data_IF_236924656846
#
_entry.id   IF_236924656846
#
_cell.length_a   1.000
_cell.length_b   1.000
_cell.length_c   1.000
_cell.angle_alpha   90.00
_cell.angle_beta   90.00
_cell.angle_gamma   90.00
#
_symmetry.space_group_name_H-M   'P 1'
#
loop_
_entity.id
_entity.type
_entity.pdbx_description
1 polymer ?
#
# COMPACT_ATOMS: atom_id res chain seq x y z
N UNK A 1 17.74 -12.28 65.62
CA UNK A 1 16.75 -12.22 64.84
C UNK A 1 17.77 -11.01 63.40
N UNK A 2 18.24 -11.48 62.52
CA UNK A 2 19.69 -10.70 62.05
C UNK A 2 19.22 -10.77 60.48
N UNK A 3 19.15 -9.58 59.86
CA UNK A 3 18.46 -9.16 58.91
C UNK A 3 19.91 -9.03 58.12
N UNK A 4 20.64 -9.74 56.94
CA UNK A 4 21.51 -9.72 55.88
C UNK A 4 21.30 -8.68 55.19
N UNK A 5 22.78 -7.72 55.05
CA UNK A 5 22.54 -6.42 53.93
C UNK A 5 23.27 -7.34 52.28
N UNK A 6 22.21 -6.41 51.59
CA UNK A 6 22.05 -7.09 50.09
C UNK A 6 23.37 -5.71 49.93
N UNK A 7 24.09 -5.50 49.17
CA UNK A 7 24.87 -4.26 48.50
C UNK A 7 24.46 -4.32 46.88
N UNK A 8 23.89 -3.07 46.96
CA UNK A 8 23.39 -1.89 45.88
C UNK A 8 23.56 -2.44 44.91
N UNK A 9 22.90 -2.79 43.56
CA UNK A 9 22.75 -2.46 41.97
C UNK A 9 21.91 -1.52 42.25
N UNK A 10 22.58 -0.43 42.57
CA UNK A 10 22.33 1.26 41.62
C UNK A 10 23.34 2.30 41.31
N UNK A 11 24.27 1.36 40.77
CA UNK A 11 24.98 2.57 39.47
C UNK A 11 25.17 2.18 38.65
N UNK A 12 24.92 0.60 38.50
CA UNK A 12 24.29 0.62 36.43
C UNK A 12 23.36 0.70 36.11
N UNK A 13 22.07 1.46 36.79
CA UNK A 13 20.76 1.89 36.42
C UNK A 13 21.09 3.47 36.13
N UNK A 14 21.82 4.29 37.20
CA UNK A 14 22.23 5.88 36.73
C UNK A 14 23.20 5.95 35.26
N UNK A 15 23.84 4.80 35.08
CA UNK A 15 25.29 4.90 33.79
C UNK A 15 24.17 4.49 32.57
N UNK A 16 22.98 3.57 32.83
CA UNK A 16 22.15 2.92 31.69
C UNK A 16 21.19 4.56 31.51
N UNK A 17 20.39 5.12 32.31
CA UNK A 17 19.84 6.49 32.29
C UNK A 17 20.74 7.41 31.70
N UNK A 18 21.77 7.87 32.27
CA UNK A 18 22.44 8.18 31.34
C UNK A 18 22.82 8.29 30.06
N UNK A 19 23.03 7.82 29.61
CA UNK A 19 23.33 6.69 28.22
C UNK A 19 21.64 6.68 27.40
N UNK A 20 20.79 6.93 27.75
CA UNK A 20 19.18 6.91 27.56
C UNK A 20 19.00 7.91 26.91
N UNK A 21 19.58 9.16 28.41
CA UNK A 21 19.68 10.42 27.94
C UNK A 21 20.13 10.85 27.04
N UNK A 22 21.40 10.68 26.89
CA UNK A 22 22.62 11.24 25.64
C UNK A 22 22.47 10.68 24.80
N UNK A 23 21.75 9.52 24.47
CA UNK A 23 21.30 8.96 23.01
C UNK A 23 19.84 9.81 22.88
N UNK A 24 19.15 10.12 24.22
CA UNK A 24 17.49 10.97 23.46
C UNK A 24 17.76 12.57 23.15
N UNK A 25 19.03 13.01 23.31
CA UNK A 25 19.58 14.00 22.97
C UNK A 25 19.96 14.26 21.86
N UNK A 26 21.19 12.80 21.30
CA UNK A 26 21.69 12.52 20.60
C UNK A 26 20.42 13.07 18.90
N UNK A 27 19.24 11.99 19.66
CA UNK A 27 18.21 11.61 18.80
C UNK A 27 16.97 12.72 18.69
N UNK A 28 17.63 13.58 19.53
CA UNK A 28 16.30 14.69 19.15
C UNK A 28 17.34 16.11 18.66
N UNK A 29 18.14 15.85 18.80
CA UNK A 29 19.10 17.27 18.12
C UNK A 29 19.64 16.27 16.84
N UNK A 30 19.19 14.61 16.18
CA UNK A 30 19.44 14.82 15.20
C UNK A 30 17.80 14.50 14.21
N UNK A 31 16.91 14.75 15.05
CA UNK A 31 15.65 15.34 14.22
C UNK A 31 15.84 16.60 13.88
N UNK A 32 15.69 16.45 12.41
CA UNK A 32 16.36 18.03 12.06
C UNK A 32 14.98 18.17 11.96
N UNK A 33 14.35 19.16 12.82
CA UNK A 33 13.34 19.92 13.38
C UNK A 33 13.01 21.20 12.50
N UNK A 34 14.57 21.46 11.81
CA UNK A 34 14.45 22.57 11.37
C UNK A 34 14.45 22.29 10.15
N UNK A 35 14.24 20.90 9.39
CA UNK A 35 14.21 20.82 7.95
C UNK A 35 12.77 20.42 7.16
N UNK A 36 11.76 20.57 8.41
CA UNK A 36 10.30 19.91 8.14
C UNK A 36 9.56 20.96 7.69
N UNK A 37 9.83 22.61 8.06
CA UNK A 37 9.62 23.75 7.52
C UNK A 37 10.19 24.76 6.46
N UNK A 38 11.49 23.61 5.91
CA UNK A 38 11.65 24.30 4.58
C UNK A 38 10.35 23.90 3.44
N UNK A 39 9.93 24.77 2.55
CA UNK A 39 9.65 25.04 1.66
C UNK A 39 9.95 24.10 0.77
N UNK A 40 9.33 23.02 0.14
CA UNK A 40 9.33 21.47 -0.89
C UNK A 40 9.73 22.21 -1.79
N UNK A 41 11.27 22.24 -2.27
CA UNK A 41 11.14 23.08 -3.78
C UNK A 41 11.36 21.86 -4.78
N UNK A 42 11.68 22.37 -5.94
CA UNK A 42 11.85 21.59 -7.11
C UNK A 42 12.87 20.95 -7.54
N UNK A 43 14.01 21.18 -6.94
CA UNK A 43 15.62 20.71 -6.33
C UNK A 43 15.26 19.35 -5.95
N UNK A 44 14.70 19.13 -4.64
CA UNK A 44 14.27 18.25 -3.87
C UNK A 44 14.04 17.43 -4.59
N UNK A 45 13.26 16.93 -4.94
CA UNK A 45 12.71 16.11 -6.03
C UNK A 45 13.55 15.22 -7.22
N UNK A 46 14.42 16.23 -7.52
CA UNK A 46 14.95 15.83 -8.99
C UNK A 46 16.36 15.14 -7.87
N UNK A 47 16.55 15.90 -6.45
CA UNK A 47 17.64 14.94 -5.63
C UNK A 47 17.55 13.83 -5.01
N UNK A 48 16.18 13.29 -4.99
CA UNK A 48 15.94 12.05 -4.35
C UNK A 48 15.01 11.67 -5.90
N UNK A 49 15.48 11.35 -7.11
CA UNK A 49 14.65 10.78 -8.24
C UNK A 49 14.30 9.36 -8.03
N UNK A 50 15.48 8.52 -7.45
CA UNK A 50 15.94 7.19 -7.15
C UNK A 50 14.42 7.00 -6.48
N UNK A 51 14.29 7.30 -5.69
CA UNK A 51 13.35 7.23 -4.03
C UNK A 51 11.78 7.23 -4.76
N UNK A 52 11.53 8.26 -5.35
CA UNK A 52 10.53 8.99 -6.16
C UNK A 52 10.54 7.82 -7.32
N UNK A 53 11.02 7.38 -7.89
CA UNK A 53 11.17 6.17 -8.92
C UNK A 53 10.29 5.24 -8.49
N UNK A 54 10.83 4.64 -7.28
CA UNK A 54 10.48 3.40 -6.53
C UNK A 54 9.05 3.62 -6.00
N UNK A 55 8.74 4.95 -5.67
CA UNK A 55 7.28 5.38 -5.05
C UNK A 55 6.59 5.23 -6.36
N UNK A 56 6.90 5.60 -7.78
CA UNK A 56 5.72 6.09 -8.81
C UNK A 56 5.69 4.46 -8.93
N UNK A 57 6.60 3.52 -8.90
CA UNK A 57 6.06 2.05 -9.18
C UNK A 57 5.17 1.29 -8.22
N UNK A 58 5.54 2.05 -7.13
CA UNK A 58 4.63 1.32 -5.89
C UNK A 58 3.12 1.91 -6.51
N UNK A 59 3.13 3.35 -7.09
CA UNK A 59 1.72 3.58 -7.25
C UNK A 59 0.99 3.30 -7.91
N UNK A 60 1.58 1.83 -9.17
CA UNK A 60 0.31 0.84 -9.75
C UNK A 60 -0.52 0.16 -8.53
N UNK A 61 -0.26 -0.11 -7.26
CA UNK A 61 -1.00 0.03 -6.74
C UNK A 61 -2.76 0.27 -6.37
N UNK A 62 -2.43 1.63 -5.90
CA UNK A 62 -3.84 2.46 -5.83
C UNK A 62 -4.01 2.64 -7.30
N UNK A 63 -3.58 3.26 -8.51
CA UNK A 63 -4.23 2.83 -9.82
C UNK A 63 -4.38 1.82 -10.05
N UNK A 64 -4.17 0.56 -9.98
CA UNK A 64 -4.98 -0.34 -10.05
C UNK A 64 -6.63 -0.74 -9.53
N UNK A 65 -6.26 -0.30 -8.07
CA UNK A 65 -7.55 -0.27 -7.12
C UNK A 65 -8.27 0.80 -7.30
N UNK A 66 -8.13 2.14 -7.99
CA UNK A 66 -8.81 2.85 -8.44
C UNK A 66 -9.84 2.30 -9.59
N UNK A 67 -8.74 1.53 -10.71
CA UNK A 67 -9.83 1.24 -11.65
C UNK A 67 -10.55 0.26 -11.45
N UNK A 68 -10.18 -0.79 -10.43
CA UNK A 68 -11.38 -1.90 -10.09
C UNK A 68 -12.80 -0.92 -9.63
N UNK A 69 -12.79 -0.14 -8.50
CA UNK A 69 -13.58 0.85 -8.01
C UNK A 69 -14.71 1.61 -9.01
N UNK A 70 -13.88 1.91 -9.62
CA UNK A 70 -14.79 2.25 -11.06
C UNK A 70 -15.29 1.32 -12.09
N UNK A 71 -14.80 0.09 -12.20
CA UNK A 71 -15.17 -1.02 -13.35
C UNK A 71 -16.26 -1.39 -12.71
N UNK A 72 -17.44 -1.30 -11.78
CA UNK A 72 -18.17 -2.12 -11.23
C UNK A 72 -19.27 -1.27 -11.94
N UNK A 73 -19.31 0.40 -11.82
CA UNK A 73 -20.44 1.22 -12.29
C UNK A 73 -20.44 0.59 -13.71
N UNK A 74 -19.17 1.15 -14.49
CA UNK A 74 -18.98 1.14 -16.05
C UNK A 74 -19.61 -0.14 -16.65
N UNK A 75 -19.27 -1.58 -15.94
CA UNK A 75 -19.26 -2.43 -16.46
C UNK A 75 -20.83 -2.87 -16.40
N UNK A 76 -21.70 -2.51 -15.56
CA UNK A 76 -22.64 -3.10 -15.45
C UNK A 76 -23.98 -1.90 -16.26
N UNK A 77 -23.07 -0.78 -16.77
CA UNK A 77 -23.60 0.28 -17.62
C UNK A 77 -23.56 0.03 -19.50
N UNK A 78 -22.49 -0.81 -19.78
CA UNK A 78 -22.28 -1.24 -21.09
C UNK A 78 -23.23 -1.97 -21.34
N UNK A 79 -23.76 -2.03 -22.51
CA UNK A 79 -25.22 -2.43 -23.36
C UNK A 79 -25.15 -3.81 -23.15
N UNK A 80 -23.73 -4.42 -24.30
CA UNK A 80 -23.40 -5.78 -24.38
C UNK A 80 -23.42 -7.09 -23.06
N UNK A 81 -23.00 -5.41 -21.86
CA UNK A 81 -23.04 -6.74 -20.40
C UNK A 81 -24.35 -6.36 -19.77
N UNK A 82 -25.32 -5.68 -19.80
CA UNK A 82 -26.56 -5.23 -19.81
C UNK A 82 -27.46 -6.54 -20.77
N UNK A 83 -26.92 -6.80 -22.06
CA UNK A 83 -27.58 -8.02 -22.49
C UNK A 83 -27.42 -9.75 -22.09
N UNK A 84 -26.02 -9.96 -21.74
CA UNK A 84 -25.58 -10.83 -21.05
C UNK A 84 -26.25 -11.33 -20.12
N UNK A 85 -26.46 -10.36 -18.70
CA UNK A 85 -26.54 -10.36 -17.20
C UNK A 85 -28.16 -9.64 -17.05
N UNK A 86 -28.39 -9.49 -18.02
CA UNK A 86 -29.84 -8.79 -17.50
C UNK A 86 -31.02 -9.01 -18.35
N UNK A 87 -31.81 -8.02 -17.84
CA UNK A 87 -33.30 -8.54 -18.89
C UNK A 87 -33.75 -7.47 -19.67
N UNK A 88 -34.53 -7.36 -20.48
CA UNK A 88 -35.18 -6.07 -21.08
C UNK A 88 -36.28 -5.75 -20.35
N UNK A 89 -36.33 -4.24 -19.66
CA UNK A 89 -37.25 -3.79 -18.83
C UNK A 89 -37.41 -2.23 -20.00
N UNK A 90 -38.72 -2.02 -20.07
CA UNK A 90 -39.05 -0.62 -21.13
C UNK A 90 -38.48 -0.34 -22.15
N UNK A 91 -38.13 -1.73 -23.11
CA UNK A 91 -37.13 -1.46 -23.93
C UNK A 91 -35.58 -0.98 -24.06
N UNK A 92 -35.73 -0.72 -22.70
CA UNK A 92 -33.61 -1.17 -22.36
C UNK A 92 -33.21 -2.12 -21.53
N UNK A 93 -32.33 -2.54 -22.12
CA UNK A 93 -30.99 -3.40 -21.41
C UNK A 93 -30.67 -3.07 -19.84
N UNK A 94 -31.12 -3.67 -19.20
CA UNK A 94 -30.72 -3.69 -17.46
C UNK A 94 -30.63 -4.81 -16.77
N UNK A 95 -29.82 -4.72 -16.09
CA UNK A 95 -28.86 -6.11 -15.09
C UNK A 95 -29.92 -6.04 -13.76
N UNK A 96 -30.91 -6.78 -13.16
CA UNK A 96 -31.47 -7.01 -12.16
C UNK A 96 -31.16 -6.17 -10.65
N UNK A 97 -31.44 -5.40 -10.08
CA UNK A 97 -30.88 -4.40 -8.89
C UNK A 97 -30.18 -5.23 -7.76
N UNK A 98 -30.81 -5.95 -7.71
CA UNK A 98 -30.47 -7.40 -6.67
C UNK A 98 -29.23 -7.88 -7.21
N UNK A 99 -28.88 -8.28 -8.58
CA UNK A 99 -27.85 -8.23 -9.06
C UNK A 99 -26.67 -7.65 -9.10
N UNK A 100 -26.80 -6.19 -9.20
CA UNK A 100 -26.17 -5.23 -9.17
C UNK A 100 -25.31 -5.05 -7.45
N UNK A 101 -26.27 -5.08 -6.78
CA UNK A 101 -26.15 -5.07 -5.12
C UNK A 101 -25.06 -6.31 -5.04
N UNK A 102 -25.19 -7.10 -5.59
CA UNK A 102 -24.39 -8.81 -5.02
C UNK A 102 -23.23 -8.32 -5.72
N UNK A 103 -22.77 -7.76 -6.87
CA UNK A 103 -21.61 -7.55 -7.60
C UNK A 103 -21.24 -6.06 -6.85
N UNK A 104 -21.64 -5.72 -6.43
CA UNK A 104 -20.71 -4.27 -5.69
C UNK A 104 -20.68 -4.70 -4.21
N UNK A 105 -21.29 -5.56 -3.10
CA UNK A 105 -21.15 -6.30 -2.22
C UNK A 105 -19.70 -7.04 -1.96
N UNK A 106 -19.56 -8.06 -2.85
CA UNK A 106 -18.24 -9.25 -3.53
C UNK A 106 -17.19 -7.97 -3.31
N UNK A 107 -17.33 -6.73 -3.55
CA UNK A 107 -16.04 -5.51 -3.72
C UNK A 107 -16.33 -5.18 -2.68
N UNK A 108 -16.81 -4.96 -1.21
CA UNK A 108 -16.49 -4.74 -0.44
C UNK A 108 -16.04 -5.79 0.67
N UNK A 109 -16.53 -6.80 0.17
CA UNK A 109 -16.23 -8.36 1.40
C UNK A 109 -14.96 -8.94 1.19
N UNK A 110 -14.12 -9.11 -0.22
CA UNK A 110 -12.67 -9.30 -0.57
C UNK A 110 -11.97 -7.77 0.16
N UNK A 111 -12.22 -6.81 -0.37
CA UNK A 111 -11.59 -5.97 0.61
C UNK A 111 -11.72 -5.80 1.93
N UNK A 112 -12.71 -5.87 2.58
CA UNK A 112 -12.61 -6.29 4.14
C UNK A 112 -12.30 -7.21 4.84
N UNK A 113 -12.35 -8.07 3.83
CA UNK A 113 -11.33 -9.66 4.69
C UNK A 113 -9.94 -9.42 4.24
N UNK A 114 -9.41 -8.69 3.17
CA UNK A 114 -8.18 -8.44 3.06
C UNK A 114 -7.29 -7.34 3.98
N UNK A 115 -8.40 -5.82 4.52
CA UNK A 115 -8.12 -5.35 5.48
C UNK A 115 -7.41 -5.92 6.69
N UNK A 116 -7.75 -7.04 6.92
CA UNK A 116 -7.70 -7.94 8.40
C UNK A 116 -6.73 -8.96 8.25
N UNK A 117 -6.47 -8.88 7.04
CA UNK A 117 -5.42 -10.32 6.72
C UNK A 117 -4.01 -9.25 6.32
N UNK A 118 -3.99 -8.20 5.93
CA UNK A 118 -2.94 -7.62 5.13
C UNK A 118 -2.05 -6.99 6.46
N UNK A 119 -2.32 -7.06 7.63
CA UNK A 119 -1.24 -7.12 8.95
C UNK A 119 -0.80 -8.02 9.21
N UNK A 120 -1.09 -9.43 9.43
CA UNK A 120 -0.68 -10.36 9.77
C UNK A 120 0.07 -10.99 8.60
N UNK A 121 0.00 -10.63 6.93
CA UNK A 121 0.29 -11.13 6.23
C UNK A 121 2.06 -10.38 5.44
N UNK A 122 1.42 -9.47 5.56
CA UNK A 122 2.56 -8.18 5.66
C UNK A 122 3.97 -8.72 6.33
N UNK A 123 3.35 -8.96 8.23
CA UNK A 123 4.40 -9.01 9.14
C UNK A 123 4.93 -10.15 8.99
N UNK A 124 4.53 -11.16 8.72
CA UNK A 124 5.27 -12.55 8.45
C UNK A 124 6.00 -12.27 7.37
N UNK A 125 5.59 -12.45 5.98
CA UNK A 125 5.98 -12.62 4.94
C UNK A 125 7.00 -11.34 4.13
N UNK A 126 6.80 -10.62 4.92
CA UNK A 126 7.55 -8.93 4.31
C UNK A 126 6.32 -8.35 3.17
N UNK A 127 6.82 -6.91 3.28
CA UNK A 127 6.20 -6.32 2.21
C UNK A 127 5.98 -6.52 1.09
N UNK A 128 7.36 -6.64 0.28
CA UNK A 128 7.76 -7.05 -1.14
C UNK A 128 7.07 -8.19 -1.38
N UNK A 129 6.85 -9.35 -0.43
CA UNK A 129 6.51 -10.99 -1.31
C UNK A 129 5.14 -11.05 -0.77
N UNK A 130 4.40 -10.10 -0.11
CA UNK A 130 2.75 -9.75 -0.02
C UNK A 130 2.18 -8.79 -0.99
N UNK A 131 3.40 -7.82 -1.43
CA UNK A 131 2.72 -6.76 -2.74
C UNK A 131 3.06 -8.15 -3.83
N UNK A 132 3.42 -8.77 -4.27
CA UNK A 132 3.77 -10.23 -5.24
C UNK A 132 2.57 -11.08 -5.03
N UNK A 133 1.97 -11.39 -4.58
CA UNK A 133 1.04 -12.21 -3.45
C UNK A 133 -0.52 -11.64 -4.39
N UNK A 134 -0.77 -9.93 -3.97
CA UNK A 134 -1.44 -9.25 -3.80
C UNK A 134 -1.78 -9.55 -5.29
N UNK A 135 -0.72 -8.92 -6.41
CA UNK A 135 -0.70 -9.07 -7.76
C UNK A 135 -1.11 -10.38 -8.29
N UNK A 136 -0.58 -11.48 -7.49
CA UNK A 136 -1.19 -12.67 -8.38
C UNK A 136 -2.74 -13.22 -8.28
N UNK A 137 -2.82 -12.87 -7.08
CA UNK A 137 -4.51 -13.19 -6.61
C UNK A 137 -5.25 -12.40 -7.65
N UNK A 138 -5.00 -11.09 -7.62
CA UNK A 138 -5.29 -10.00 -8.68
C UNK A 138 -5.94 -10.23 -9.54
N UNK A 139 -4.80 -10.86 -10.41
CA UNK A 139 -4.69 -11.00 -11.86
C UNK A 139 -5.10 -11.91 -12.19
N UNK A 140 -5.49 -13.45 -11.16
CA UNK A 140 -6.00 -14.26 -11.31
C UNK A 140 -7.44 -14.38 -11.26
N UNK A 141 -8.19 -13.32 -10.44
CA UNK A 141 -9.37 -13.17 -10.08
C UNK A 141 -9.88 -12.04 -11.27
N UNK A 142 -9.05 -11.06 -11.67
CA UNK A 142 -9.70 -10.72 -13.03
C UNK A 142 -9.78 -11.43 -14.22
N UNK A 143 -8.68 -12.63 -14.40
CA UNK A 143 -9.26 -13.58 -15.57
C UNK A 143 -9.93 -14.51 -15.41
N UNK A 144 -10.97 -14.47 -13.96
CA UNK A 144 -11.81 -15.55 -13.69
C UNK A 144 -13.15 -14.18 -13.77
N UNK A 145 -13.20 -13.26 -14.00
CA UNK A 145 -13.70 -12.08 -14.27
C UNK A 145 -14.24 -11.92 -16.00
N UNK A 146 -13.17 -12.62 -17.01
CA UNK A 146 -12.84 -12.08 -17.96
C UNK A 146 -13.86 -13.32 -18.59
N UNK A 147 -13.48 -14.59 -18.11
CA UNK A 147 -13.83 -15.59 -18.46
C UNK A 147 -15.64 -16.14 -18.04
N UNK A 148 -15.93 -15.02 -17.30
CA UNK A 148 -17.54 -14.78 -16.28
C UNK A 148 -18.46 -15.30 -17.67
N UNK A 149 -19.20 -16.37 -17.44
CA UNK A 149 -20.82 -16.69 -18.35
C UNK A 149 -21.66 -16.34 -17.76
N UNK A 150 -21.96 -16.03 -16.10
CA UNK A 150 -22.68 -16.09 -15.26
C UNK A 150 -22.28 -14.98 -14.25
N UNK A 151 -23.43 -14.36 -13.58
CA UNK A 151 -23.20 -12.71 -12.49
C UNK A 151 -22.31 -13.91 -11.38
N UNK A 152 -22.74 -15.03 -10.91
CA UNK A 152 -22.39 -15.41 -9.54
C UNK A 152 -20.56 -16.01 -10.07
N UNK A 153 -20.47 -16.54 -11.31
CA UNK A 153 -18.82 -16.60 -11.33
C UNK A 153 -18.12 -14.64 -11.51
N UNK A 154 -18.57 -14.09 -11.87
CA UNK A 154 -18.25 -12.76 -12.06
C UNK A 154 -18.16 -12.11 -10.57
N UNK A 155 -19.02 -12.73 -9.87
CA UNK A 155 -19.58 -12.21 -8.01
C UNK A 155 -17.74 -13.28 -7.58
N UNK A 156 -17.80 -14.32 -7.75
CA UNK A 156 -16.67 -15.31 -7.79
C UNK A 156 -15.53 -14.58 -7.86
N UNK A 157 -14.95 -14.31 -8.89
CA UNK A 157 -13.79 -13.53 -9.73
C UNK A 157 -13.95 -12.33 -9.20
N UNK A 158 -14.91 -11.47 -8.83
CA UNK A 158 -14.92 -10.37 -8.14
C UNK A 158 -14.12 -10.28 -6.49
N UNK A 159 -14.53 -11.63 -5.65
CA UNK A 159 -14.39 -11.58 -4.17
C UNK A 159 -12.69 -11.55 -4.54
N UNK A 160 -12.42 -12.74 -5.12
CA UNK A 160 -10.83 -13.23 -5.77
C UNK A 160 -10.04 -11.92 -5.41
N UNK A 161 -10.04 -11.28 -7.17
CA UNK A 161 -9.87 -9.81 -7.35
C UNK A 161 -9.90 -8.80 -5.96
N UNK A 162 -10.74 -8.31 -5.69
CA UNK A 162 -10.69 -7.39 -4.73
C UNK A 162 -9.86 -7.75 -3.26
N UNK A 163 -9.64 -8.66 -2.86
CA UNK A 163 -8.60 -9.15 -1.55
C UNK A 163 -7.53 -9.02 -1.91
N UNK A 164 -6.88 -9.41 -3.29
CA UNK A 164 -5.70 -9.30 -3.90
C UNK A 164 -5.79 -7.59 -4.20
N UNK A 165 -6.48 -6.61 -4.18
CA UNK A 165 -6.39 -5.33 -4.89
C UNK A 165 -6.15 -4.59 -3.21
N UNK A 166 -6.97 -5.39 -2.18
CA UNK A 166 -6.97 -4.95 -0.92
C UNK A 166 -5.90 -5.17 -0.27
N UNK A 167 -5.08 -5.88 -0.53
CA UNK A 167 -3.96 -6.65 0.33
C UNK A 167 -2.47 -5.42 -0.37
N UNK A 168 -3.14 -4.90 -1.62
CA UNK A 168 -1.87 -4.09 -2.18
C UNK A 168 -2.54 -2.60 -1.58
N UNK A 169 -3.57 -2.46 -1.33
CA UNK A 169 -4.03 -0.90 -1.32
C UNK A 169 -3.86 -0.55 -0.24
N UNK A 170 -3.95 -1.54 0.84
CA UNK A 170 -3.15 -1.26 1.99
C UNK A 170 -1.44 -1.34 2.78
N UNK A 171 -1.17 -1.98 2.11
CA UNK A 171 0.49 -1.97 2.03
C UNK A 171 0.89 -0.25 1.19
N UNK A 172 0.19 0.03 0.14
CA UNK A 172 1.11 0.89 -1.05
C UNK A 172 1.25 2.05 0.34
N UNK A 173 0.36 2.88 1.19
CA UNK A 173 0.83 4.14 1.71
C UNK A 173 1.96 3.93 3.35
N UNK A 174 2.02 2.59 3.19
CA UNK A 174 2.69 1.63 4.29
C UNK A 174 3.89 2.43 3.62
N UNK A 175 4.13 1.49 2.57
CA UNK A 175 5.57 1.09 1.97
C UNK A 175 5.97 2.40 1.51
N UNK A 176 4.75 3.50 0.65
CA UNK A 176 5.39 4.84 0.41
C UNK A 176 6.26 5.35 1.63
N UNK A 177 5.36 5.89 3.12
CA UNK A 177 6.17 6.11 3.87
C UNK A 177 7.05 6.25 4.83
N UNK A 178 7.36 4.57 4.41
CA UNK A 178 8.45 3.93 4.65
C UNK A 178 9.60 4.53 4.08
N UNK A 179 9.40 4.56 2.51
CA UNK A 179 10.65 5.14 1.31
C UNK A 179 10.87 6.59 1.24
N UNK A 180 9.29 7.06 1.49
CA UNK A 180 9.53 8.82 1.41
C UNK A 180 10.71 9.29 2.65
N UNK A 181 11.71 10.51 1.48
CA UNK A 181 12.33 11.41 2.63
C UNK A 181 11.56 12.21 3.85
N UNK A 182 11.80 12.45 4.90
CA UNK A 182 10.78 13.10 5.59
C UNK A 182 10.37 14.23 5.03
N UNK A 183 10.96 15.18 4.82
CA UNK A 183 10.33 16.42 3.87
C UNK A 183 9.45 16.41 3.14
N UNK A 184 9.36 15.09 2.23
CA UNK A 184 8.26 14.59 0.94
C UNK A 184 7.34 13.87 1.27
N UNK A 185 7.59 13.28 2.57
CA UNK A 185 6.27 11.86 2.59
C UNK A 185 5.16 12.45 2.80
N UNK A 186 4.78 13.25 2.83
CA UNK A 186 3.30 14.18 3.19
C UNK A 186 2.75 14.22 1.82
N UNK A 187 3.66 14.83 0.50
CA UNK A 187 2.94 14.69 -0.66
C UNK A 187 3.18 13.12 -1.01
N UNK A 188 4.27 12.78 -1.04
CA UNK A 188 4.24 11.05 -1.25
C UNK A 188 2.92 10.41 -0.94
N UNK A 189 2.08 10.62 0.60
CA UNK A 189 1.33 10.14 0.87
C UNK A 189 -0.22 10.25 0.02
N UNK A 190 -0.40 11.62 -0.42
CA UNK A 190 -1.09 12.59 -0.75
C UNK A 190 -1.66 12.11 -2.48
N UNK A 191 0.03 12.31 -2.70
CA UNK A 191 -0.41 11.52 -4.64
C UNK A 191 -0.95 10.09 -4.78
N UNK A 192 -1.16 9.10 -3.33
CA UNK A 192 -1.25 7.47 -3.29
C UNK A 192 -3.25 8.39 -3.83
N UNK A 193 -3.80 8.78 -3.27
CA UNK A 193 -5.50 9.48 -3.26
C UNK A 193 -5.15 9.67 -4.97
N UNK A 194 -4.48 10.74 -4.93
CA UNK A 194 -4.57 11.21 -6.62
C UNK A 194 -4.04 9.98 -7.79
N UNK A 195 -2.97 9.25 -7.30
CA UNK A 195 -3.34 7.83 -8.31
C UNK A 195 -4.33 6.86 -8.08
N UNK A 196 -5.03 6.95 -7.43
CA UNK A 196 -6.02 6.19 -6.87
C UNK A 196 -7.49 7.06 -7.99
N UNK A 197 -7.37 8.40 -8.70
CA UNK A 197 -7.99 8.74 -9.32
C UNK A 197 -8.24 8.83 -10.61
N UNK A 198 -6.68 8.78 -11.02
CA UNK A 198 -6.01 8.30 -12.33
C UNK A 198 -6.26 7.13 -12.47
N UNK A 199 -6.26 6.25 -11.57
CA UNK A 199 -6.81 4.84 -11.94
C UNK A 199 -8.34 4.91 -12.69
N UNK A 200 -9.00 5.60 -11.50
CA UNK A 200 -10.64 5.71 -12.19
C UNK A 200 -10.91 6.54 -13.59
N UNK A 201 -10.08 7.81 -13.90
CA UNK A 201 -9.87 7.97 -14.89
C UNK A 201 -9.19 7.19 -16.25
N UNK A 202 -8.19 6.35 -16.03
CA UNK A 202 -8.00 5.14 -17.02
C UNK A 202 -9.22 4.12 -17.48
N UNK A 203 -9.83 3.61 -16.39
CA UNK A 203 -11.34 2.66 -16.49
C UNK A 203 -12.08 4.08 -17.41
N UNK A 204 -12.24 5.19 -17.35
CA UNK A 204 -13.02 5.67 -18.07
C UNK A 204 -12.88 5.75 -19.79
N UNK A 205 -11.60 5.74 -19.47
CA UNK A 205 -10.77 5.94 -20.66
C UNK A 205 -10.83 4.83 -21.72
N UNK A 206 -10.97 3.15 -20.88
CA UNK A 206 -10.97 2.11 -21.53
C UNK A 206 -12.15 1.76 -22.07
N UNK A 207 -13.26 2.24 -20.82
CA UNK A 207 -14.54 1.98 -21.68
C UNK A 207 -14.74 2.75 -22.89
N UNK A 208 -14.31 4.05 -22.80
CA UNK A 208 -14.63 4.76 -24.04
C UNK A 208 -14.66 4.17 -25.14
N UNK A 209 -13.06 3.91 -25.17
CA UNK A 209 -12.12 3.05 -26.13
C UNK A 209 -12.69 1.80 -26.59
N UNK A 210 -14.04 1.20 -26.00
CA UNK A 210 -14.31 0.14 -25.92
C UNK A 210 -16.07 0.32 -26.33
N UNK A 211 -16.13 1.28 -26.33
CA UNK A 211 -17.76 1.73 -26.72
C UNK A 211 -18.24 1.36 -28.03
N UNK A 212 -17.56 1.44 -29.39
CA UNK A 212 -17.26 1.33 -30.43
C UNK A 212 -17.55 -0.52 -30.72
N UNK A 213 -17.24 -0.97 -29.73
CA UNK A 213 -17.77 -2.79 -30.06
C UNK A 213 -18.94 -2.79 -30.05
N UNK A 214 -19.73 -3.62 -30.59
CA UNK A 214 -21.57 -4.29 -30.25
C UNK A 214 -21.46 -5.26 -29.63
N UNK A 215 -20.06 -6.13 -29.33
CA UNK A 215 -20.25 -7.40 -28.70
C UNK A 215 -19.39 -7.56 -27.39
N UNK A 216 -19.37 -8.75 -26.89
CA UNK A 216 -18.84 -9.39 -25.92
C UNK A 216 -17.49 -8.36 -25.94
N UNK A 217 -17.08 -8.14 -26.41
CA UNK A 217 -15.47 -7.24 -26.28
C UNK A 217 -15.77 -6.14 -25.50
N UNK A 218 -16.42 -5.07 -26.07
CA UNK A 218 -16.99 -4.32 -25.24
C UNK A 218 -16.59 -3.97 -23.52
N UNK A 219 -16.98 -5.11 -22.90
CA UNK A 219 -17.10 -5.23 -21.58
C UNK A 219 -15.74 -5.88 -21.25
N UNK A 220 -15.64 -6.75 -21.63
CA UNK A 220 -14.26 -7.72 -21.37
C UNK A 220 -12.89 -6.66 -21.91
N UNK A 221 -12.77 -5.52 -23.06
CA UNK A 221 -11.37 -4.82 -22.84
C UNK A 221 -11.10 -4.17 -21.73
N UNK A 222 -12.18 -3.74 -20.77
CA UNK A 222 -11.86 -2.75 -19.64
C UNK A 222 -11.49 -4.17 -18.49
N UNK A 223 -11.98 -5.35 -18.61
CA UNK A 223 -11.14 -5.83 -17.38
C UNK A 223 -10.02 -6.49 -17.63
N UNK A 224 -9.64 -7.15 -18.93
CA UNK A 224 -8.47 -7.51 -19.47
C UNK A 224 -7.35 -5.88 -19.55
N UNK A 225 -7.55 -4.99 -19.29
CA UNK A 225 -6.03 -3.66 -19.69
C UNK A 225 -6.25 -3.58 -17.88
N UNK A 226 -7.33 -3.81 -16.97
CA UNK A 226 -7.10 -4.12 -15.36
C UNK A 226 -5.31 -4.76 -15.29
N UNK A 227 -5.43 -5.82 -15.92
CA UNK A 227 -4.03 -6.70 -15.86
C UNK A 227 -2.91 -5.85 -16.11
N UNK A 228 -3.15 -4.71 -16.79
CA UNK A 228 -1.55 -4.22 -16.87
C UNK A 228 -0.74 -3.74 -16.03
N UNK A 229 -1.35 -2.64 -14.73
CA UNK A 229 -0.81 -2.23 -13.82
C UNK A 229 -0.18 -3.57 -12.82
N UNK A 230 -1.02 -4.35 -12.35
CA UNK A 230 -0.26 -6.18 -11.85
C UNK A 230 0.67 -6.37 -12.17
N UNK A 231 0.51 -6.41 -13.68
CA UNK A 231 1.75 -7.52 -14.54
C UNK A 231 2.84 -6.50 -14.40
N UNK A 232 2.75 -5.15 -14.58
CA UNK A 232 4.12 -4.24 -14.86
C UNK A 232 4.69 -4.17 -13.43
N UNK A 233 3.78 -4.37 -12.27
CA UNK A 233 4.41 -4.45 -11.24
C UNK A 233 5.18 -5.54 -10.48
N UNK A 234 4.89 -6.30 -11.12
CA UNK A 234 5.24 -8.21 -10.91
C UNK A 234 6.46 -8.63 -11.57
N UNK A 235 6.50 -7.58 -12.41
CA UNK A 235 7.65 -7.17 -13.18
C UNK A 235 8.88 -6.80 -13.12
N UNK A 236 8.32 -5.28 -12.27
CA UNK A 236 9.11 -4.30 -11.69
C UNK A 236 9.40 -4.87 -10.24
N UNK A 237 8.83 -5.99 -9.61
CA UNK A 237 8.68 -6.28 -7.93
C UNK A 237 10.41 -6.82 -8.00
N UNK A 238 11.10 -7.38 -8.99
CA UNK A 238 12.40 -7.95 -9.04
C UNK A 238 13.42 -6.67 -8.33
N UNK A 239 13.26 -5.75 -9.48
CA UNK A 239 13.77 -4.38 -9.05
C UNK A 239 13.71 -3.75 -7.36
N UNK A 240 12.50 -4.32 -6.95
CA UNK A 240 12.23 -3.60 -5.80
C UNK A 240 12.93 -4.00 -4.31
N UNK A 241 13.79 -3.49 -3.48
CA UNK A 241 13.80 -4.25 -2.33
C UNK A 241 12.96 -4.18 -1.33
N UNK A 242 13.09 -5.26 -0.12
CA UNK A 242 12.54 -5.28 0.75
C UNK A 242 12.34 -3.85 1.86
N UNK A 243 11.05 -3.84 2.48
CA UNK A 243 11.22 -2.55 3.38
C UNK A 243 12.19 -2.95 4.57
N UNK A 244 12.95 -1.63 4.40
CA UNK A 244 14.04 -1.58 5.65
C UNK A 244 13.30 -1.21 6.72
N UNK A 245 12.61 -0.96 6.97
CA UNK A 245 11.34 -0.64 8.80
C UNK A 245 11.11 -2.31 9.05
N UNK A 246 10.61 -2.97 7.90
CA UNK A 246 10.24 -4.64 8.21
C UNK A 246 11.76 -5.25 8.62
N UNK A 247 12.83 -4.92 7.50
CA UNK A 247 14.16 -6.13 8.04
C UNK A 247 14.24 -5.48 9.61
N UNK A 248 14.69 -4.41 9.73
CA UNK A 248 14.78 -3.98 11.11
C UNK A 248 14.01 -4.52 12.25
N UNK A 249 13.08 -4.45 12.22
CA UNK A 249 11.84 -5.17 13.18
C UNK A 249 11.98 -6.58 13.45
N UNK A 250 12.34 -7.38 12.10
CA UNK A 250 13.27 -8.80 11.79
C UNK A 250 14.58 -9.09 12.63
N UNK A 251 14.97 -8.10 12.75
CA UNK A 251 16.48 -8.27 13.35
C UNK A 251 17.45 -7.90 12.22
N UNK A 252 16.93 -7.96 10.91
CA UNK A 252 18.24 -8.59 10.27
C UNK A 252 18.96 -7.22 9.36
N UNK A 253 19.55 -6.43 10.00
CA UNK A 253 20.20 -4.94 10.31
C UNK A 253 21.23 -4.47 8.90
N UNK A 254 22.14 -5.44 8.47
CA UNK A 254 22.88 -5.32 7.44
C UNK A 254 21.78 -5.27 6.30
N UNK A 255 20.81 -6.11 5.93
CA UNK A 255 19.93 -5.99 5.15
C UNK A 255 19.00 -4.80 4.67
N UNK A 256 18.86 -4.35 6.02
CA UNK A 256 17.86 -3.26 6.40
C UNK A 256 18.74 -1.93 5.64
N UNK A 257 20.10 -2.02 5.97
CA UNK A 257 21.43 -1.08 5.40
C UNK A 257 21.70 -1.36 3.74
N UNK A 258 21.78 -2.49 3.63
CA UNK A 258 21.38 -2.87 2.00
C UNK A 258 20.07 -2.05 1.17
N UNK A 259 19.34 -2.43 1.79
CA UNK A 259 17.94 -1.45 1.51
C UNK A 259 18.10 -0.09 1.48
N UNK A 260 18.28 0.43 2.54
CA UNK A 260 18.55 1.93 2.74
C UNK A 260 19.35 2.02 1.61
N UNK A 261 20.74 1.76 1.05
CA UNK A 261 21.74 2.34 0.25
C UNK A 261 20.70 2.11 -1.40
N UNK A 262 20.03 1.36 -1.16
CA UNK A 262 19.09 0.81 -2.68
C UNK A 262 18.23 1.93 -2.98
N UNK A 263 17.63 2.20 -2.14
CA UNK A 263 16.61 3.49 -2.29
C UNK A 263 17.34 5.05 -1.99
N UNK A 264 17.49 4.87 -1.49
CA UNK A 264 18.24 6.57 -1.56
C UNK A 264 19.38 6.76 -2.27
N UNK A 265 20.23 5.89 -2.43
CA UNK A 265 21.72 6.01 -2.64
C UNK A 265 22.78 5.35 -2.44
N UNK A 266 24.13 5.60 -2.99
CA UNK A 266 25.51 5.14 -2.11
C UNK A 266 26.03 6.12 -1.53
N UNK A 267 25.78 7.46 -1.90
CA UNK A 267 25.89 8.77 -0.84
C UNK A 267 25.36 8.59 0.55
N UNK A 268 24.35 8.36 0.40
CA UNK A 268 23.34 8.23 1.65
C UNK A 268 23.92 7.61 3.65
N UNK A 269 23.63 8.89 4.23
CA UNK A 269 24.34 8.27 5.68
C UNK A 269 23.16 6.98 6.30
N UNK A 270 23.57 5.90 6.00
CA UNK A 270 22.79 4.70 6.38
C UNK A 270 23.10 4.21 8.08
N UNK A 271 24.21 4.68 8.42
CA UNK A 271 24.38 4.36 9.75
C UNK A 271 23.96 5.04 10.94
N UNK A 272 23.66 6.77 10.22
CA UNK A 272 22.93 7.60 11.47
C UNK A 272 21.41 7.22 11.13
N UNK A 273 20.61 6.91 10.38
CA UNK A 273 19.39 6.83 9.70
C UNK A 273 19.33 5.21 10.36
N UNK A 274 20.04 4.21 10.47
CA UNK A 274 20.03 2.89 10.90
C UNK A 274 19.82 2.68 12.40
N UNK A 275 20.81 3.75 12.71
CA UNK A 275 20.70 4.14 14.15
C UNK A 275 19.19 4.83 15.20
N UNK A 276 18.41 5.71 14.51
CA UNK A 276 17.43 6.60 14.36
C UNK A 276 16.32 5.57 14.61
N UNK A 277 15.95 4.84 13.39
CA UNK A 277 15.34 3.53 12.83
C UNK A 277 15.12 2.77 14.19
N UNK A 278 15.87 2.25 14.60
CA UNK A 278 16.31 1.31 15.56
C UNK A 278 16.00 1.66 16.52
N UNK A 279 16.51 3.35 17.13
CA UNK A 279 15.93 3.59 18.52
C UNK A 279 14.54 3.75 18.60
N UNK A 280 13.68 4.34 17.63
CA UNK A 280 12.22 4.44 17.36
C UNK A 280 11.15 3.25 17.47
N UNK A 281 11.94 1.77 17.10
CA UNK A 281 11.79 0.90 17.14
C UNK A 281 11.67 0.45 18.53
N UNK A 282 12.82 0.84 18.92
CA UNK A 282 12.88 0.04 20.57
C UNK A 282 12.44 0.60 21.98
N UNK A 283 12.12 1.87 21.59
CA UNK A 283 11.41 3.10 22.33
C UNK A 283 10.05 2.12 22.60
N UNK A 284 10.14 2.28 24.10
CA UNK A 284 8.78 2.11 24.51
C UNK A 284 7.81 3.30 24.70
N UNK A 285 6.89 3.00 23.78
CA UNK A 285 5.39 3.99 23.20
C UNK A 285 5.49 4.06 24.73
N UNK A 286 5.91 5.50 25.60
CA UNK A 286 5.53 6.06 26.59
C UNK A 286 4.26 6.29 26.21
N UNK A 287 3.16 6.04 27.43
CA UNK A 287 1.88 6.65 27.34
C UNK A 287 1.80 7.90 27.17
N UNK A 288 1.42 8.67 26.27
CA UNK A 288 1.14 10.21 25.92
C UNK A 288 0.14 10.47 27.48
N UNK A 289 1.21 11.09 27.83
CA UNK A 289 0.16 11.70 29.29
C UNK A 289 -0.49 12.04 29.38
N UNK A 290 -2.03 12.15 30.19
CA UNK A 290 -2.42 12.25 30.19
C UNK A 290 -2.62 14.01 30.80
N UNK A 291 -2.56 14.99 29.93
CA UNK A 291 -2.61 16.33 29.97
C UNK A 291 -4.02 16.51 31.20
N UNK A 292 -3.38 17.20 31.94
CA UNK A 292 -4.52 18.14 32.97
C UNK A 292 -5.52 17.96 32.92
N UNK A 293 -6.09 17.41 33.95
CA UNK A 293 -7.05 17.39 34.65
C UNK A 293 -6.74 17.86 36.63
N UNK A 294 -6.49 19.31 36.63
CA UNK A 294 -6.77 20.07 37.99
C UNK A 294 -7.65 21.40 37.61
#
# INVERSE_FOLDING_TARGET
>A
MDAKNEPTVQYDDKQRADQFEDAKVAATAALPTSQANEKLTFSDLWENKRVLGFCLMIYLLPINFGYEVSTIGKLLAVTPSAQRFGHEINGKWQVAARDQQILNAAGTIGIFVSAFATGFISDIFGRKKTIGLACLICCGGTILQYFASTIMMLFGGKVVATFGFGLGHSLGPVFVAELAPVKMRGVCLVLVNTMITVGQWLNSATVLASDHYHNDLSWRIPLITQLIPPGLLLCGLVFLPESPSWLLIKGRREEAAKSYKRFNGPSFDVDATLAIATYQIRSPIRPRHTAEAT
#
